data_IF_322140392223
#
_entry.id   IF_322140392223
#
_cell.length_a   1.000
_cell.length_b   1.000
_cell.length_c   1.000
_cell.angle_alpha   90.00
_cell.angle_beta   90.00
_cell.angle_gamma   90.00
#
_symmetry.space_group_name_H-M   'P 1'
#
loop_
_entity.id
_entity.type
_entity.pdbx_description
1 polymer ?
#
# COMPACT_ATOMS: atom_id res chain seq x y z
N UNK A 1 -39.44 -10.88 13.79
CA UNK A 1 -40.40 -10.82 12.66
C UNK A 1 -39.71 -10.27 11.42
N UNK A 2 -39.39 -10.75 10.45
CA UNK A 2 -38.62 -10.73 9.09
C UNK A 2 -39.80 -10.67 8.40
N UNK A 3 -39.71 -9.28 7.68
CA UNK A 3 -40.42 -8.64 6.47
C UNK A 3 -40.18 -8.42 4.99
N UNK A 4 -40.67 -9.31 4.19
CA UNK A 4 -40.50 -9.19 2.75
C UNK A 4 -40.70 -7.95 2.31
N UNK A 5 -39.61 -6.78 1.65
CA UNK A 5 -39.96 -5.50 1.02
C UNK A 5 -39.53 -5.71 -0.08
N UNK A 6 -40.18 -4.94 -1.58
CA UNK A 6 -39.58 -5.04 -2.53
C UNK A 6 -39.55 -3.57 -2.67
N UNK A 7 -38.34 -2.94 -2.93
CA UNK A 7 -38.60 -1.51 -3.58
C UNK A 7 -38.33 -1.62 -4.77
N UNK A 8 -38.89 -0.85 -5.70
CA UNK A 8 -38.99 -0.32 -6.87
C UNK A 8 -39.07 1.20 -7.02
N UNK A 9 -38.14 1.87 -7.87
CA UNK A 9 -37.45 2.79 -8.02
C UNK A 9 -37.47 3.07 -9.25
N UNK A 10 -38.07 4.48 -10.00
CA UNK A 10 -37.87 4.99 -11.18
C UNK A 10 -36.93 5.79 -11.14
N UNK A 11 -36.48 6.51 -10.33
CA UNK A 11 -35.08 7.14 -10.01
C UNK A 11 -35.56 8.64 -9.81
N UNK A 12 -37.04 8.55 -9.46
CA UNK A 12 -38.31 9.98 -9.08
C UNK A 12 -38.69 9.82 -7.63
N UNK A 13 -39.23 8.46 -7.80
CA UNK A 13 -40.44 8.01 -6.41
C UNK A 13 -40.12 6.99 -6.53
N UNK A 14 -39.88 6.66 -5.03
CA UNK A 14 -39.73 5.10 -4.66
C UNK A 14 -41.27 4.46 -3.89
N UNK A 15 -41.06 3.45 -4.67
CA UNK A 15 -42.58 2.73 -4.15
C UNK A 15 -42.15 1.40 -3.66
N UNK A 16 -42.33 1.34 -1.91
CA UNK A 16 -42.21 0.29 -0.93
C UNK A 16 -43.51 -0.81 -0.74
N UNK A 17 -43.36 -2.17 -1.42
CA UNK A 17 -44.41 -3.42 -1.23
C UNK A 17 -44.19 -4.29 -0.27
N UNK A 18 -44.80 -4.70 0.32
CA UNK A 18 -44.67 -5.49 1.10
C UNK A 18 -45.03 -6.95 0.79
N UNK A 19 -44.51 -7.72 0.41
CA UNK A 19 -44.43 -8.82 -0.16
C UNK A 19 -45.15 -10.21 0.81
N UNK A 20 -46.02 -10.45 0.57
CA UNK A 20 -46.74 -11.49 1.71
C UNK A 20 -46.27 -12.69 1.31
N UNK A 21 -45.63 -13.14 0.23
CA UNK A 21 -45.43 -14.59 -0.21
C UNK A 21 -44.69 -14.29 -1.38
N UNK A 22 -42.83 -14.54 -0.94
CA UNK A 22 -42.19 -14.36 -1.81
C UNK A 22 -42.25 -15.26 -2.83
N UNK A 23 -42.15 -16.46 -2.73
CA UNK A 23 -42.29 -17.89 -3.52
C UNK A 23 -43.81 -17.39 -4.47
N UNK A 24 -44.69 -16.44 -4.55
CA UNK A 24 -45.58 -16.46 -4.89
C UNK A 24 -45.66 -15.31 -6.14
N UNK A 25 -44.58 -14.54 -5.80
CA UNK A 25 -44.16 -13.49 -6.58
C UNK A 25 -43.16 -13.67 -8.04
N UNK A 26 -42.33 -14.67 -7.23
CA UNK A 26 -41.20 -15.15 -7.99
C UNK A 26 -41.78 -16.44 -9.03
N UNK A 27 -42.24 -17.16 -8.24
CA UNK A 27 -43.10 -18.45 -8.75
C UNK A 27 -41.86 -19.46 -8.47
N UNK A 28 -40.98 -19.21 -7.45
CA UNK A 28 -40.31 -20.13 -7.69
C UNK A 28 -39.69 -20.61 -6.14
N UNK A 29 -40.05 -21.85 -5.56
CA UNK A 29 -39.75 -22.30 -4.30
C UNK A 29 -38.27 -22.42 -3.73
N UNK A 30 -37.72 -21.99 -3.03
CA UNK A 30 -36.26 -22.19 -2.66
C UNK A 30 -36.27 -22.80 -1.00
N UNK A 31 -35.86 -23.96 -1.43
CA UNK A 31 -35.96 -24.81 0.19
C UNK A 31 -35.06 -23.73 1.62
N UNK A 32 -35.85 -23.33 2.60
CA UNK A 32 -35.35 -22.42 3.50
C UNK A 32 -34.30 -23.22 4.49
N UNK A 33 -33.97 -24.30 4.45
CA UNK A 33 -32.77 -25.02 5.53
C UNK A 33 -31.19 -24.97 4.59
N UNK A 34 -30.72 -25.19 2.85
CA UNK A 34 -30.17 -25.78 2.23
C UNK A 34 -29.79 -24.33 1.47
N UNK A 35 -30.88 -23.38 0.86
CA UNK A 35 -31.24 -22.43 0.21
C UNK A 35 -30.42 -23.13 -1.24
N UNK A 36 -30.82 -24.53 -1.48
CA UNK A 36 -29.87 -25.16 -2.40
C UNK A 36 -30.85 -25.89 -3.38
N UNK A 37 -31.98 -26.03 -2.71
CA UNK A 37 -32.77 -26.80 -3.80
C UNK A 37 -33.83 -26.07 -3.98
N UNK A 38 -34.21 -25.93 -5.69
CA UNK A 38 -34.81 -24.71 -6.32
C UNK A 38 -35.63 -25.73 -7.15
N UNK A 39 -37.22 -25.15 -7.04
CA UNK A 39 -38.33 -25.48 -8.00
C UNK A 39 -39.12 -24.42 -8.12
N UNK A 40 -39.62 -24.76 -9.70
CA UNK A 40 -40.57 -23.96 -9.90
C UNK A 40 -42.20 -24.10 -9.01
N UNK A 41 -42.76 -23.07 -9.03
CA UNK A 41 -43.88 -23.21 -7.98
C UNK A 41 -44.61 -23.29 -9.40
N UNK A 42 -45.63 -24.91 -9.42
CA UNK A 42 -46.59 -25.53 -10.55
C UNK A 42 -47.62 -25.26 -9.95
N UNK A 43 -48.55 -24.33 -10.40
CA UNK A 43 -50.01 -24.70 -9.99
C UNK A 43 -50.95 -25.47 -10.47
N UNK A 44 -50.11 -26.56 -12.01
CA UNK A 44 -50.70 -27.36 -12.61
C UNK A 44 -49.73 -29.34 -12.32
N UNK A 45 -48.75 -28.63 -11.70
CA UNK A 45 -47.80 -30.34 -11.62
C UNK A 45 -47.85 -30.09 -9.96
N UNK A 46 -48.39 -31.33 -9.20
CA UNK A 46 -48.17 -31.02 -7.73
C UNK A 46 -47.60 -31.79 -7.38
N UNK A 47 -46.67 -32.60 -8.24
CA UNK A 47 -46.09 -33.79 -7.70
C UNK A 47 -44.58 -32.93 -7.56
N UNK A 48 -44.52 -31.79 -8.42
CA UNK A 48 -42.98 -31.36 -8.63
C UNK A 48 -42.80 -30.01 -6.87
N UNK A 49 -43.96 -30.10 -6.13
CA UNK A 49 -44.46 -29.68 -5.03
C UNK A 49 -44.21 -30.40 -4.02
N UNK A 50 -44.38 -31.80 -4.26
CA UNK A 50 -44.78 -32.63 -3.56
C UNK A 50 -43.33 -32.92 -2.96
N UNK A 51 -42.24 -33.40 -4.22
CA UNK A 51 -41.01 -33.74 -4.00
C UNK A 51 -40.30 -32.71 -3.26
N UNK A 52 -40.62 -30.88 -3.86
CA UNK A 52 -39.73 -29.93 -2.59
C UNK A 52 -40.29 -30.03 -1.46
N UNK A 53 -41.01 -30.22 -1.16
CA UNK A 53 -42.24 -30.41 0.25
C UNK A 53 -40.87 -31.42 1.28
N UNK A 54 -41.44 -32.60 -0.05
CA UNK A 54 -40.74 -33.93 0.54
C UNK A 54 -38.71 -33.57 1.13
N UNK A 55 -38.08 -32.78 0.28
CA UNK A 55 -36.91 -32.23 0.27
C UNK A 55 -37.11 -31.75 1.56
N UNK A 56 -37.06 -30.51 1.61
CA UNK A 56 -37.53 -29.87 2.70
C UNK A 56 -38.05 -30.29 4.37
N UNK A 57 -38.20 -31.29 4.09
CA UNK A 57 -38.60 -32.18 5.15
C UNK A 57 -37.16 -33.06 5.58
N UNK A 58 -36.47 -33.61 4.62
CA UNK A 58 -35.14 -34.22 4.66
C UNK A 58 -34.06 -33.32 5.61
N UNK A 59 -34.56 -32.13 4.72
CA UNK A 59 -33.45 -30.78 4.76
C UNK A 59 -33.77 -29.91 6.46
N UNK A 60 -34.52 -30.16 6.77
CA UNK A 60 -34.54 -29.74 8.11
C UNK A 60 -34.51 -30.58 9.49
N UNK A 61 -34.14 -31.97 8.89
CA UNK A 61 -33.29 -33.06 10.16
C UNK A 61 -31.60 -33.12 9.95
N UNK A 62 -31.08 -32.63 8.87
CA UNK A 62 -29.82 -32.72 8.61
C UNK A 62 -29.47 -31.34 9.52
N UNK A 63 -28.07 -31.71 10.05
CA UNK A 63 -27.21 -30.50 10.19
C UNK A 63 -26.39 -30.33 9.22
N UNK A 64 -26.44 -29.04 8.17
CA UNK A 64 -26.02 -28.81 7.17
C UNK A 64 -24.71 -28.07 8.01
N UNK A 65 -23.28 -28.46 7.25
CA UNK A 65 -21.98 -27.97 7.07
C UNK A 65 -22.86 -26.81 6.04
N UNK A 66 -22.21 -25.96 6.05
CA UNK A 66 -22.30 -24.66 5.15
C UNK A 66 -21.02 -25.07 3.87
N UNK A 67 -21.83 -25.89 3.06
CA UNK A 67 -21.09 -25.57 1.82
C UNK A 67 -21.19 -24.28 0.74
N UNK A 68 -19.78 -23.86 0.51
CA UNK A 68 -19.85 -23.07 -0.65
C UNK A 68 -20.30 -23.34 -1.68
N UNK A 69 -20.90 -22.94 -2.18
CA UNK A 69 -22.20 -23.20 -3.70
C UNK A 69 -21.52 -22.20 -4.90
N UNK A 70 -19.93 -22.69 -5.63
CA UNK A 70 -19.87 -21.95 -6.47
C UNK A 70 -20.98 -21.70 -7.70
N UNK A 71 -21.04 -20.14 -8.25
CA UNK A 71 -22.44 -20.56 -9.23
C UNK A 71 -21.97 -21.32 -10.60
N UNK A 72 -23.18 -22.05 -10.70
CA UNK A 72 -23.12 -23.00 -12.05
C UNK A 72 -22.67 -22.18 -13.49
N UNK A 73 -22.20 -21.07 -13.43
CA UNK A 73 -22.07 -20.26 -14.90
C UNK A 73 -20.99 -19.44 -13.98
N UNK A 74 -20.01 -19.92 -14.69
CA UNK A 74 -18.36 -19.49 -14.65
C UNK A 74 -18.69 -17.39 -14.48
N UNK A 75 -18.56 -17.01 -13.45
CA UNK A 75 -18.89 -15.50 -13.31
C UNK A 75 -17.70 -14.21 -14.70
N UNK A 76 -17.60 -13.90 -15.43
CA UNK A 76 -16.75 -13.00 -16.34
C UNK A 76 -15.62 -12.51 -15.28
N UNK A 77 -14.54 -13.13 -15.04
CA UNK A 77 -13.56 -12.80 -14.04
C UNK A 77 -12.75 -11.46 -15.15
N UNK A 78 -13.54 -10.29 -14.51
CA UNK A 78 -12.10 -8.79 -14.64
C UNK A 78 -12.43 -7.84 -13.21
N UNK A 79 -10.80 -8.36 -12.81
CA UNK A 79 -10.55 -7.86 -11.29
C UNK A 79 -10.06 -6.40 -11.20
N UNK A 80 -10.47 -5.98 -12.57
CA UNK A 80 -10.12 -4.52 -12.64
C UNK A 80 -11.61 -3.98 -11.92
N UNK A 81 -12.91 -4.25 -12.57
CA UNK A 81 -14.28 -4.03 -11.74
C UNK A 81 -14.38 -4.61 -10.34
N UNK A 82 -14.52 -5.60 -10.33
CA UNK A 82 -14.57 -6.68 -9.39
C UNK A 82 -13.80 -6.38 -8.19
N UNK A 83 -12.70 -6.25 -7.85
CA UNK A 83 -12.06 -5.86 -7.43
C UNK A 83 -11.68 -4.53 -6.30
N UNK A 84 -12.31 -3.81 -7.34
CA UNK A 84 -12.21 -2.03 -6.95
C UNK A 84 -13.53 -1.59 -6.72
N UNK A 85 -13.90 -1.14 -5.69
CA UNK A 85 -15.66 -1.17 -5.48
C UNK A 85 -15.68 0.42 -6.19
N UNK A 86 -14.79 1.52 -6.05
CA UNK A 86 -15.47 3.02 -7.15
C UNK A 86 -15.26 2.53 -8.11
N UNK A 87 -14.23 1.36 -8.97
CA UNK A 87 -14.57 1.36 -10.72
C UNK A 87 -15.86 0.64 -10.88
N UNK A 88 -16.34 -0.95 -9.79
CA UNK A 88 -17.79 -1.08 -9.69
C UNK A 88 -18.77 -0.38 -9.63
N UNK A 89 -18.83 0.64 -8.79
CA UNK A 89 -19.89 1.62 -8.66
C UNK A 89 -20.14 2.45 -9.67
N UNK A 90 -19.19 3.10 -10.37
CA UNK A 90 -19.26 4.30 -11.56
C UNK A 90 -19.62 3.43 -12.36
N UNK A 91 -19.24 2.22 -12.53
CA UNK A 91 -19.63 1.35 -14.06
C UNK A 91 -21.03 0.96 -13.97
N UNK A 92 -21.23 0.24 -12.76
CA UNK A 92 -22.92 0.27 -12.79
C UNK A 92 -23.91 1.27 -13.11
N UNK A 93 -23.17 2.57 -12.88
CA UNK A 93 -24.41 4.07 -12.91
C UNK A 93 -23.69 4.56 -14.44
N UNK A 94 -22.46 4.23 -14.63
CA UNK A 94 -22.74 4.72 -16.28
C UNK A 94 -21.82 5.90 -15.80
N UNK A 95 -21.09 5.95 -14.84
CA UNK A 95 -20.40 7.22 -14.99
C UNK A 95 -18.74 7.02 -14.90
N UNK A 96 -18.42 5.85 -15.60
CA UNK A 96 -16.90 5.74 -15.92
C UNK A 96 -16.15 7.44 -16.20
N UNK A 97 -16.73 8.06 -16.71
CA UNK A 97 -16.43 9.20 -17.01
C UNK A 97 -16.30 10.20 -15.89
N UNK A 98 -16.27 9.47 -14.90
CA UNK A 98 -15.74 10.52 -13.60
C UNK A 98 -14.72 9.83 -12.82
N UNK A 99 -13.96 8.54 -13.09
CA UNK A 99 -13.14 7.50 -12.97
C UNK A 99 -12.03 8.93 -12.43
N UNK A 100 -11.34 8.90 -11.60
CA UNK A 100 -10.02 9.21 -11.04
C UNK A 100 -9.28 8.03 -10.41
N UNK A 101 -8.43 7.69 -10.88
CA UNK A 101 -7.12 6.99 -10.26
C UNK A 101 -6.29 7.50 -9.18
N UNK A 102 -5.65 7.04 -8.01
CA UNK A 102 -5.35 7.39 -6.38
C UNK A 102 -4.05 8.01 -7.12
N UNK A 103 -3.18 9.16 -6.68
CA UNK A 103 -1.97 9.55 -6.78
C UNK A 103 -1.08 10.51 -5.55
N UNK A 104 -2.22 10.12 -4.71
CA UNK A 104 -1.04 10.22 -3.49
C UNK A 104 -0.79 9.59 -2.95
N UNK A 105 0.25 8.81 -2.06
CA UNK A 105 1.67 8.50 -1.90
C UNK A 105 2.47 8.85 -1.00
N UNK A 106 2.87 8.05 0.09
CA UNK A 106 4.37 8.24 0.38
C UNK A 106 5.38 7.64 -0.03
N UNK A 107 6.60 7.68 0.22
CA UNK A 107 7.57 6.92 -0.17
C UNK A 107 8.48 6.90 1.39
N UNK A 108 9.23 5.91 1.45
CA UNK A 108 9.89 5.53 2.96
C UNK A 108 11.43 4.89 2.29
N UNK A 109 12.54 5.42 3.52
CA UNK A 109 14.07 4.80 3.67
C UNK A 109 14.48 4.51 4.61
N UNK A 110 15.38 3.52 5.05
CA UNK A 110 15.71 3.68 6.54
C UNK A 110 17.32 3.36 5.88
N UNK A 111 17.91 4.48 6.65
CA UNK A 111 19.56 3.80 7.01
C UNK A 111 19.61 3.45 8.62
N UNK A 112 20.89 2.18 8.82
CA UNK A 112 21.02 1.51 9.41
C UNK A 112 22.49 1.77 9.99
N UNK A 113 22.98 1.59 11.08
CA UNK A 113 23.90 1.23 11.81
C UNK A 113 24.35 -0.49 11.98
N UNK A 114 25.50 -0.69 11.47
CA UNK A 114 25.97 -2.29 11.56
C UNK A 114 26.98 -2.48 12.16
N UNK A 115 26.58 -3.22 13.25
CA UNK A 115 27.51 -3.87 14.72
C UNK A 115 27.76 -5.01 14.57
N UNK A 116 29.25 -5.25 13.91
CA UNK A 116 29.70 -6.48 13.97
C UNK A 116 29.86 -7.26 15.61
N UNK A 117 29.09 -8.82 15.68
CA UNK A 117 28.73 -8.77 17.16
C UNK A 117 29.06 -10.35 17.07
N UNK A 118 29.18 -11.33 15.56
CA UNK A 118 29.69 -12.59 15.48
C UNK A 118 29.30 -13.31 16.94
N UNK A 119 28.40 -13.34 17.46
CA UNK A 119 27.76 -14.08 18.45
C UNK A 119 26.98 -15.72 18.38
N UNK A 120 27.26 -16.57 18.52
CA UNK A 120 26.45 -18.01 18.53
C UNK A 120 25.46 -17.66 19.74
N UNK A 121 23.80 -17.79 18.71
CA UNK A 121 22.74 -17.72 19.20
C UNK A 121 22.33 -18.85 19.84
N UNK A 122 22.36 -20.27 19.00
CA UNK A 122 22.44 -21.63 19.53
C UNK A 122 23.98 -22.21 18.25
N UNK A 123 23.93 -23.69 18.65
CA UNK A 123 24.87 -24.31 17.99
C UNK A 123 24.82 -24.31 16.28
N UNK A 124 23.31 -23.98 15.93
CA UNK A 124 23.27 -23.96 14.38
C UNK A 124 23.12 -22.41 13.88
N UNK A 125 23.32 -21.17 14.90
CA UNK A 125 23.37 -20.17 13.88
C UNK A 125 24.05 -19.04 15.13
N UNK A 126 24.38 -18.49 14.20
CA UNK A 126 25.72 -17.53 14.34
C UNK A 126 25.26 -15.92 13.84
N UNK A 127 24.60 -15.00 14.80
CA UNK A 127 24.64 -13.53 14.69
C UNK A 127 25.91 -12.90 14.23
N UNK A 128 25.88 -12.60 13.38
CA UNK A 128 26.68 -11.74 12.57
C UNK A 128 27.23 -10.61 12.27
N UNK A 129 26.23 -9.81 12.58
CA UNK A 129 25.58 -8.73 12.76
C UNK A 129 24.51 -8.38 13.15
N UNK A 130 24.33 -6.74 13.87
CA UNK A 130 23.44 -6.35 14.47
C UNK A 130 23.14 -5.07 13.92
N UNK A 131 21.66 -4.69 13.74
CA UNK A 131 21.52 -3.37 12.54
C UNK A 131 20.47 -2.74 13.86
N UNK A 132 21.36 -1.55 14.22
CA UNK A 132 19.82 0.00 14.59
C UNK A 132 19.90 0.81 13.68
N UNK A 133 18.43 1.15 13.95
CA UNK A 133 18.13 2.12 13.33
C UNK A 133 18.79 3.88 13.46
N UNK A 134 18.95 4.27 12.45
CA UNK A 134 20.07 5.03 12.18
C UNK A 134 18.70 6.61 12.25
N UNK A 135 18.46 6.86 10.90
CA UNK A 135 17.29 7.59 10.40
C UNK A 135 16.36 7.26 9.60
N UNK A 136 15.45 7.73 9.53
CA UNK A 136 14.13 7.74 8.50
C UNK A 136 14.03 8.52 7.89
N UNK A 137 13.25 8.47 6.51
CA UNK A 137 13.11 9.84 5.85
C UNK A 137 11.74 9.35 5.25
N UNK A 138 11.28 10.60 4.45
CA UNK A 138 9.42 10.05 4.07
C UNK A 138 9.76 11.24 2.98
N UNK A 139 8.93 11.19 1.68
CA UNK A 139 8.64 12.29 0.21
C UNK A 139 7.30 11.77 0.33
N UNK A 140 6.10 12.40 1.14
CA UNK A 140 4.80 12.52 0.82
C UNK A 140 4.17 13.45 -0.47
N UNK A 141 3.70 12.96 -1.22
CA UNK A 141 2.92 13.52 -2.56
C UNK A 141 1.73 13.66 -2.25
N UNK A 142 0.84 14.94 -2.06
CA UNK A 142 0.20 15.65 -1.93
C UNK A 142 -0.71 15.82 -3.95
N UNK A 143 -1.68 15.47 -3.94
CA UNK A 143 -2.14 15.14 -5.29
C UNK A 143 -2.88 16.89 -5.58
N UNK A 144 -3.23 17.45 -6.65
CA UNK A 144 -4.11 18.55 -6.98
C UNK A 144 -4.80 18.04 -8.13
N UNK A 145 -5.59 18.67 -8.37
CA UNK A 145 -6.97 18.60 -9.26
C UNK A 145 -6.37 18.21 -10.58
N UNK A 146 -5.35 19.21 -11.24
CA UNK A 146 -4.70 19.19 -12.32
C UNK A 146 -3.44 18.39 -12.69
N UNK A 147 -3.17 17.09 -12.06
CA UNK A 147 -2.28 17.01 -11.86
C UNK A 147 -0.79 16.72 -11.63
N UNK A 148 -1.10 18.18 -11.22
CA UNK A 148 0.40 18.61 -10.42
C UNK A 148 0.41 17.86 -8.95
N UNK A 149 1.56 17.72 -8.22
CA UNK A 149 1.51 17.62 -6.88
C UNK A 149 2.79 18.37 -6.52
N UNK A 150 2.22 18.72 -4.82
CA UNK A 150 3.10 19.30 -3.69
C UNK A 150 3.88 18.10 -3.24
N UNK A 151 5.15 18.21 -2.45
CA UNK A 151 5.89 17.59 -2.17
C UNK A 151 6.48 17.84 -0.41
N UNK A 152 6.13 17.24 0.14
CA UNK A 152 6.54 17.59 1.59
C UNK A 152 7.81 16.23 1.92
N UNK A 153 8.77 16.63 2.34
CA UNK A 153 9.92 15.75 2.61
C UNK A 153 9.88 15.91 4.38
N UNK A 154 10.35 14.80 4.97
CA UNK A 154 10.77 14.87 6.47
C UNK A 154 11.92 13.76 6.57
N UNK A 155 12.81 13.57 7.43
CA UNK A 155 13.86 12.98 7.75
C UNK A 155 13.78 13.18 9.14
N UNK A 156 14.02 12.12 9.91
CA UNK A 156 14.46 11.58 11.59
C UNK A 156 15.30 10.81 11.72
N UNK A 157 16.70 11.24 12.61
CA UNK A 157 17.78 10.37 12.80
C UNK A 157 17.70 10.47 14.06
N UNK A 158 18.22 9.34 14.84
CA UNK A 158 18.97 8.92 16.07
C UNK A 158 19.18 10.07 17.03
N UNK A 159 19.97 10.97 16.12
CA UNK A 159 19.91 12.50 17.09
C UNK A 159 19.01 13.50 17.37
N UNK A 160 17.58 13.23 16.56
CA UNK A 160 16.63 14.13 16.77
C UNK A 160 16.18 13.98 17.73
N UNK A 161 16.23 12.86 18.59
CA UNK A 161 15.94 11.91 19.87
C UNK A 161 15.95 12.56 20.93
N UNK A 162 17.43 13.43 20.93
CA UNK A 162 17.96 14.14 21.86
C UNK A 162 17.90 15.57 21.61
N UNK A 163 17.55 15.63 20.95
CA UNK A 163 16.98 17.39 20.76
C UNK A 163 16.06 18.00 21.88
N UNK A 164 15.73 19.21 22.21
CA UNK A 164 15.09 20.01 23.44
C UNK A 164 13.56 20.04 23.17
N UNK A 165 13.56 19.93 21.64
CA UNK A 165 12.28 19.93 21.16
C UNK A 165 11.46 18.74 20.94
N UNK A 166 12.17 17.89 21.31
CA UNK A 166 11.56 16.04 21.10
C UNK A 166 10.31 15.77 21.88
N UNK A 167 10.42 16.25 23.26
CA UNK A 167 9.11 16.02 24.34
C UNK A 167 8.11 16.68 23.56
N UNK A 168 7.96 18.15 23.26
CA UNK A 168 7.21 18.64 22.93
C UNK A 168 6.09 18.04 21.57
N UNK A 169 7.17 17.55 20.68
CA UNK A 169 6.78 17.03 19.29
C UNK A 169 5.78 15.45 20.09
N UNK A 170 6.39 15.22 20.83
CA UNK A 170 5.44 14.06 21.11
C UNK A 170 4.61 14.23 21.70
N UNK A 171 4.36 14.65 22.69
CA UNK A 171 3.05 15.41 23.33
C UNK A 171 2.29 15.81 21.92
N UNK A 172 2.50 16.86 21.18
CA UNK A 172 1.29 17.51 19.82
C UNK A 172 0.99 15.81 19.54
N UNK A 173 1.30 14.68 19.36
CA UNK A 173 1.18 13.64 18.62
C UNK A 173 0.15 12.97 19.46
N UNK A 174 0.24 13.29 20.88
CA UNK A 174 -0.53 12.29 22.14
C UNK A 174 0.79 11.09 22.04
N UNK A 175 1.50 10.79 21.47
CA UNK A 175 2.32 9.50 22.02
C UNK A 175 3.57 9.90 23.51
N UNK A 176 3.29 8.79 23.90
CA UNK A 176 4.52 8.45 24.95
C UNK A 176 5.69 9.00 25.08
N UNK A 177 6.06 9.54 26.12
CA UNK A 177 7.61 9.95 26.43
C UNK A 177 8.77 9.21 26.20
N UNK A 178 8.40 8.26 26.06
CA UNK A 178 9.58 7.30 25.49
C UNK A 178 9.41 6.52 24.06
N UNK A 179 8.49 6.92 23.46
CA UNK A 179 7.94 6.85 21.45
C UNK A 179 9.63 7.31 21.20
N UNK A 180 10.01 6.61 19.76
CA UNK A 180 10.82 6.37 19.36
C UNK A 180 11.03 7.38 18.32
N UNK A 181 11.84 7.90 17.26
CA UNK A 181 11.61 8.75 16.27
C UNK A 181 10.92 8.58 14.97
N UNK A 182 10.83 6.81 15.09
CA UNK A 182 9.96 6.03 14.55
C UNK A 182 8.75 6.16 14.42
N UNK A 183 7.94 6.13 15.53
CA UNK A 183 6.45 6.59 16.27
C UNK A 183 6.05 7.82 15.66
N UNK A 184 7.09 8.76 15.87
CA UNK A 184 6.81 10.42 15.80
C UNK A 184 6.45 10.12 14.27
N UNK A 185 7.08 9.77 13.64
CA UNK A 185 7.28 9.80 12.18
C UNK A 185 5.62 8.94 11.47
N UNK A 186 5.43 7.78 12.46
CA UNK A 186 4.37 7.27 12.13
C UNK A 186 3.03 8.15 12.23
N UNK A 187 3.06 8.78 13.21
CA UNK A 187 1.87 9.80 13.91
C UNK A 187 1.69 10.98 12.69
N UNK A 188 3.11 11.33 12.12
CA UNK A 188 2.76 12.62 11.02
C UNK A 188 2.50 11.61 9.83
N UNK A 189 3.03 10.55 9.77
CA UNK A 189 2.20 9.54 8.44
C UNK A 189 1.01 9.89 8.15
N UNK A 190 0.00 9.34 9.09
CA UNK A 190 -0.96 9.61 9.97
C UNK A 190 -1.92 10.47 9.01
N UNK A 191 -1.29 11.67 10.05
CA UNK A 191 -1.63 13.06 9.19
C UNK A 191 -1.66 13.39 7.90
N UNK A 192 -0.64 13.03 7.58
CA UNK A 192 -0.34 13.16 6.06
C UNK A 192 -1.35 12.74 5.28
N UNK A 193 -1.28 11.56 5.54
CA UNK A 193 -2.60 10.23 4.85
C UNK A 193 -3.86 11.13 4.78
N UNK A 194 -4.11 11.50 6.05
CA UNK A 194 -5.83 11.86 6.15
C UNK A 194 -5.72 13.56 5.24
N UNK A 195 -5.05 13.82 5.10
CA UNK A 195 -4.82 15.28 4.10
C UNK A 195 -4.65 14.49 2.55
N UNK A 196 -4.09 14.13 2.38
CA UNK A 196 -4.00 13.46 0.95
C UNK A 196 -5.18 12.18 0.62
N UNK A 197 -5.46 11.89 1.77
CA UNK A 197 -7.11 11.21 1.23
C UNK A 197 -8.09 12.15 1.38
N UNK A 198 -7.88 13.57 1.73
CA UNK A 198 -9.05 14.80 1.76
C UNK A 198 -8.81 15.35 0.11
N UNK A 199 -7.47 15.20 -0.64
CA UNK A 199 -7.22 15.84 -1.98
C UNK A 199 -7.72 14.41 -2.59
N UNK A 200 -7.66 13.43 -2.51
CA UNK A 200 -8.17 12.44 -3.67
C UNK A 200 -9.79 12.23 -3.46
N UNK A 201 -10.56 12.05 -2.57
CA UNK A 201 -11.82 11.42 -2.40
C UNK A 201 -12.55 12.25 -3.43
N UNK A 202 -13.70 11.27 -3.40
CA UNK A 202 -14.83 12.13 -4.67
C UNK A 202 -15.79 13.32 -3.62
N UNK A 203 -16.63 13.89 -4.52
CA UNK A 203 -17.28 15.15 -4.23
C UNK A 203 -18.53 14.36 -3.22
N UNK A 204 -19.00 13.32 -4.43
CA UNK A 204 -20.17 12.73 -3.92
C UNK A 204 -19.88 11.56 -2.94
N UNK A 205 -20.38 11.70 -1.68
CA UNK A 205 -20.26 11.02 -0.62
C UNK A 205 -20.92 9.02 -0.71
N UNK A 206 -21.21 8.92 -1.58
CA UNK A 206 -21.79 7.45 -2.14
C UNK A 206 -20.66 6.67 -3.27
N UNK A 207 -19.74 7.26 -3.45
CA UNK A 207 -18.85 6.80 -4.42
C UNK A 207 -17.88 6.26 -3.38
N UNK A 208 -17.64 4.83 -3.32
CA UNK A 208 -16.86 4.01 -2.31
C UNK A 208 -15.73 4.69 -2.78
N UNK A 209 -14.41 4.80 -1.70
CA UNK A 209 -13.05 5.40 -1.86
C UNK A 209 -12.50 5.04 -0.83
N UNK A 210 -11.34 4.20 -0.57
CA UNK A 210 -10.73 3.99 0.36
C UNK A 210 -9.85 4.39 0.84
N UNK A 211 -10.25 4.60 2.68
CA UNK A 211 -9.47 5.50 3.57
C UNK A 211 -7.98 4.49 3.04
N UNK A 212 -7.09 4.63 2.81
CA UNK A 212 -6.15 4.10 2.79
C UNK A 212 -5.06 4.91 1.69
N UNK A 213 -3.65 4.95 2.19
CA UNK A 213 -2.23 5.76 1.50
C UNK A 213 -1.87 4.58 1.36
N UNK A 214 -0.93 4.51 0.29
CA UNK A 214 0.22 3.64 0.22
C UNK A 214 1.66 4.11 0.92
N UNK A 215 2.15 3.22 1.12
CA UNK A 215 3.79 3.64 2.13
C UNK A 215 4.98 3.07 0.99
N UNK A 216 5.52 3.54 0.47
CA UNK A 216 6.25 2.34 -0.63
C UNK A 216 7.76 2.84 -0.51
N UNK A 217 8.40 2.10 -0.18
CA UNK A 217 10.07 1.66 0.20
C UNK A 217 10.76 0.86 -1.06
N UNK A 218 11.73 0.63 -1.14
CA UNK A 218 12.34 0.33 -2.32
C UNK A 218 13.08 -1.04 -1.47
N UNK A 219 12.73 -2.24 -1.90
CA UNK A 219 13.26 -3.61 -1.52
C UNK A 219 13.03 -3.64 -0.16
N UNK A 220 12.25 -3.04 0.32
CA UNK A 220 11.40 -2.40 2.34
C UNK A 220 10.52 -4.06 2.81
N UNK A 221 9.83 -4.77 1.41
CA UNK A 221 9.30 -6.07 2.14
C UNK A 221 10.12 -6.92 2.80
N UNK A 222 11.95 -7.01 2.96
CA UNK A 222 12.87 -7.86 3.56
C UNK A 222 13.62 -6.71 4.85
N UNK A 223 13.57 -5.85 5.08
CA UNK A 223 14.33 -4.65 5.63
C UNK A 223 13.85 -3.73 6.61
N UNK A 224 12.94 -2.87 5.48
CA UNK A 224 12.50 -1.67 6.16
C UNK A 224 11.19 -2.07 7.21
N UNK A 225 10.32 -3.64 6.82
CA UNK A 225 9.19 -3.90 7.24
C UNK A 225 9.66 -3.99 9.03
N UNK A 226 11.16 -4.91 8.86
CA UNK A 226 11.61 -5.48 10.09
C UNK A 226 11.74 -4.20 10.79
N UNK A 227 12.83 -3.31 10.27
CA UNK A 227 12.41 -1.65 11.35
C UNK A 227 11.53 -1.04 12.00
N UNK A 228 10.32 -1.61 10.83
CA UNK A 228 8.99 -1.14 11.80
C UNK A 228 8.47 -1.68 12.50
N UNK A 229 8.43 -2.86 12.73
CA UNK A 229 7.54 -3.65 13.59
C UNK A 229 7.30 -3.57 15.11
N UNK A 230 8.51 -2.94 15.61
CA UNK A 230 8.45 -2.77 17.20
C UNK A 230 7.04 -1.06 17.41
N UNK A 231 7.31 -0.55 16.28
CA UNK A 231 6.48 1.06 16.15
C UNK A 231 4.59 0.53 15.31
N UNK A 232 4.37 -0.63 14.62
CA UNK A 232 3.56 -1.14 13.78
C UNK A 232 2.44 -0.91 15.14
N UNK A 233 2.75 -1.16 15.87
CA UNK A 233 1.03 -1.69 16.68
C UNK A 233 1.61 -0.72 18.28
N UNK A 234 0.77 0.02 18.23
CA UNK A 234 0.72 0.85 19.86
C UNK A 234 -0.75 1.82 19.98
N UNK A 235 -0.63 2.26 21.26
CA UNK A 235 -2.26 2.80 21.61
C UNK A 235 -2.89 3.48 20.90
N UNK A 236 -2.47 4.22 19.31
CA UNK A 236 -2.90 5.14 18.35
C UNK A 236 -3.35 4.22 17.55
N UNK A 237 -2.63 3.41 16.86
CA UNK A 237 -2.80 2.47 15.59
C UNK A 237 -3.00 1.00 15.76
N UNK A 238 -2.75 0.68 14.81
CA UNK A 238 -2.92 -1.13 15.07
C UNK A 238 -2.41 -1.88 13.66
N UNK A 239 -1.43 -2.65 13.91
CA UNK A 239 -1.33 -3.63 13.06
C UNK A 239 -1.87 -5.08 12.59
N UNK A 240 -2.62 -4.60 11.38
CA UNK A 240 -3.02 -6.03 10.37
C UNK A 240 -2.49 -7.15 10.53
N UNK A 241 -3.37 -8.19 10.06
CA UNK A 241 -2.22 -9.12 9.60
C UNK A 241 -1.14 -8.69 8.03
N UNK A 242 -0.11 -9.06 8.29
CA UNK A 242 0.34 -9.18 6.83
C UNK A 242 0.08 -9.74 6.25
N UNK A 243 0.17 -9.96 4.68
CA UNK A 243 0.54 -10.29 3.81
C UNK A 243 1.82 -11.18 3.21
N UNK A 244 2.04 -12.07 2.73
CA UNK A 244 3.10 -12.83 2.24
C UNK A 244 3.30 -13.79 3.21
N UNK A 245 5.20 -13.67 3.15
CA UNK A 245 5.82 -14.47 4.35
C UNK A 245 6.87 -13.81 5.12
N UNK A 246 6.80 -14.56 6.74
CA UNK A 246 7.56 -13.53 7.35
C UNK A 246 8.92 -12.90 7.00
N UNK A 247 9.70 -13.84 6.26
CA UNK A 247 11.01 -13.78 5.20
C UNK A 247 10.58 -12.38 3.94
N UNK A 248 9.60 -12.56 3.64
CA UNK A 248 8.80 -11.60 2.46
C UNK A 248 7.96 -11.75 2.40
N UNK A 249 7.52 -10.03 3.34
CA UNK A 249 6.27 -9.66 3.56
C UNK A 249 5.50 -8.46 2.47
N UNK A 250 5.04 -8.84 1.73
CA UNK A 250 4.14 -8.70 0.49
C UNK A 250 3.02 -6.72 0.87
N UNK A 251 3.18 -6.50 1.99
CA UNK A 251 2.19 -5.82 2.47
C UNK A 251 1.74 -5.89 4.24
N UNK A 252 2.15 -4.80 5.03
CA UNK A 252 1.17 -4.79 5.90
C UNK A 252 0.31 -3.42 6.08
N UNK A 253 -0.91 -3.65 6.50
CA UNK A 253 -1.61 -2.36 7.18
C UNK A 253 -1.53 -2.01 7.88
N UNK A 254 -1.37 -0.72 8.44
CA UNK A 254 -1.78 -0.42 9.64
C UNK A 254 -2.88 0.81 10.15
N UNK A 255 -3.82 0.55 10.99
CA UNK A 255 -5.10 1.49 11.02
C UNK A 255 -4.75 2.07 12.08
N UNK A 256 -4.64 3.57 11.71
CA UNK A 256 -5.36 4.13 13.01
C UNK A 256 -6.70 4.00 14.17
N UNK A 257 -6.50 3.89 14.92
CA UNK A 257 -8.04 3.69 15.57
C UNK A 257 -9.07 4.43 16.06
N UNK A 258 -8.55 5.49 16.05
CA UNK A 258 -9.85 6.59 15.86
C UNK A 258 -9.93 7.14 15.00
N UNK A 259 -9.62 7.39 13.84
CA UNK A 259 -10.04 8.33 12.44
C UNK A 259 -10.39 6.93 11.17
N UNK A 260 -9.83 5.50 11.24
CA UNK A 260 -9.79 4.89 10.65
C UNK A 260 -9.28 4.74 9.47
N UNK A 261 -8.02 5.57 9.07
CA UNK A 261 -7.10 5.67 7.88
C UNK A 261 -5.92 4.47 8.15
N UNK A 262 -5.70 3.93 7.28
CA UNK A 262 -4.89 2.83 6.74
C UNK A 262 -3.84 3.92 6.17
N UNK A 263 -2.25 3.02 6.78
CA UNK A 263 -1.48 3.26 5.67
C UNK A 263 -0.81 1.86 5.59
N UNK A 264 -1.14 1.52 3.75
CA UNK A 264 -0.36 0.34 3.47
C UNK A 264 0.64 0.11 2.97
N UNK A 265 1.58 -0.18 3.58
CA UNK A 265 3.53 -0.77 3.24
C UNK A 265 3.68 -1.47 2.58
N UNK A 266 4.11 -1.06 1.57
CA UNK A 266 4.37 -1.82 -0.04
C UNK A 266 5.49 -1.68 -0.33
N UNK A 267 6.43 -2.84 -0.98
CA UNK A 267 7.33 -2.88 -1.28
C UNK A 267 7.44 -2.37 -2.91
N UNK A 268 8.15 -0.97 -3.13
CA UNK A 268 7.92 -0.78 -4.74
C UNK A 268 8.94 -1.10 -6.06
N UNK A 269 9.65 -2.41 -5.04
CA UNK A 269 9.98 -3.22 -6.21
C UNK A 269 8.82 -4.21 -6.87
N UNK A 270 7.95 -4.19 -6.17
CA UNK A 270 6.86 -5.42 -6.75
C UNK A 270 5.86 -4.69 -7.90
N UNK A 271 6.22 -2.92 -8.27
CA UNK A 271 5.40 -2.35 -8.94
C UNK A 271 6.58 -2.53 -10.19
N UNK A 272 8.18 -2.30 -9.70
CA UNK A 272 8.80 -1.94 -11.24
C UNK A 272 9.37 -3.54 -11.96
N UNK A 273 9.10 -4.52 -10.84
CA UNK A 273 10.08 -5.76 -11.17
C UNK A 273 11.17 -6.05 -10.25
N UNK A 274 12.15 -6.61 -10.45
CA UNK A 274 13.54 -6.57 -9.61
C UNK A 274 14.51 -6.28 -10.33
N UNK A 275 14.56 -5.29 -9.64
CA UNK A 275 15.97 -4.08 -9.78
C UNK A 275 16.05 -2.81 -8.99
N UNK A 276 17.70 -2.13 -9.25
CA UNK A 276 17.90 -1.44 -8.17
C UNK A 276 17.19 0.17 -8.40
N UNK A 277 17.52 0.54 -7.49
CA UNK A 277 16.66 1.85 -7.29
C UNK A 277 16.87 3.13 -8.29
N UNK A 278 18.34 2.94 -8.68
CA UNK A 278 18.98 3.83 -8.91
C UNK A 278 18.77 3.35 -10.43
N UNK A 279 18.77 2.23 -11.03
CA UNK A 279 18.02 1.58 -12.00
C UNK A 279 16.63 1.93 -13.19
N UNK A 280 16.00 2.05 -11.86
CA UNK A 280 14.52 2.52 -12.04
C UNK A 280 14.22 3.74 -12.44
N UNK A 281 15.28 4.61 -11.43
CA UNK A 281 15.34 6.42 -11.95
C UNK A 281 16.20 6.50 -13.50
N UNK A 282 16.68 5.73 -13.74
CA UNK A 282 17.31 5.62 -15.08
C UNK A 282 16.37 5.55 -15.93
N UNK A 283 15.62 4.63 -16.27
CA UNK A 283 14.59 3.49 -16.90
C UNK A 283 13.45 4.33 -17.18
N UNK A 284 12.60 4.56 -16.00
CA UNK A 284 11.36 5.36 -15.73
C UNK A 284 11.05 6.80 -15.22
N UNK A 285 12.47 7.63 -14.88
CA UNK A 285 12.22 8.71 -14.14
C UNK A 285 12.96 10.10 -14.53
N UNK A 286 13.34 11.10 -14.58
CA UNK A 286 13.32 12.21 -14.96
C UNK A 286 14.92 11.89 -15.08
N UNK A 287 15.77 12.27 -16.06
CA UNK A 287 17.16 12.01 -16.70
C UNK A 287 18.03 13.20 -15.71
N UNK A 288 17.55 13.99 -15.16
CA UNK A 288 18.28 14.82 -14.15
C UNK A 288 18.37 14.39 -12.78
N UNK A 289 17.81 13.48 -12.16
CA UNK A 289 17.55 12.76 -11.37
C UNK A 289 18.86 11.68 -11.13
N UNK A 290 19.49 11.43 -9.84
CA UNK A 290 20.40 10.71 -9.78
C UNK A 290 20.51 10.13 -7.88
N UNK A 291 20.75 8.89 -8.09
CA UNK A 291 20.86 8.77 -6.90
C UNK A 291 22.29 8.94 -6.05
N UNK A 292 22.16 9.39 -5.08
CA UNK A 292 23.86 9.62 -4.44
C UNK A 292 24.10 8.88 -3.60
N UNK A 293 25.21 8.93 -2.77
CA UNK A 293 26.14 7.67 -2.67
C UNK A 293 26.57 8.15 -0.98
N UNK A 294 26.44 7.25 0.19
CA UNK A 294 26.71 7.27 1.05
C UNK A 294 27.48 5.99 1.24
N UNK A 295 28.96 6.26 2.81
CA UNK A 295 29.59 5.11 3.44
C UNK A 295 29.15 4.71 4.64
N UNK A 296 28.38 3.26 4.57
CA UNK A 296 27.50 2.76 5.29
C UNK A 296 28.20 2.23 6.09
N UNK A 297 29.08 1.41 5.80
CA UNK A 297 30.60 0.34 6.25
C UNK A 297 31.22 0.90 7.84
N UNK A 298 31.55 2.41 7.64
CA UNK A 298 32.43 2.95 8.29
C UNK A 298 31.40 3.58 9.73
N UNK A 299 30.41 3.53 9.37
CA UNK A 299 29.38 4.18 10.43
C UNK A 299 28.97 2.70 11.26
N UNK A 300 29.20 2.77 12.88
CA UNK A 300 29.10 2.09 13.82
C UNK A 300 28.17 2.52 15.18
N UNK A 301 27.63 1.78 15.95
CA UNK A 301 26.78 2.40 17.12
C UNK A 301 27.70 2.96 17.93
N UNK A 302 29.15 2.82 18.24
CA UNK A 302 29.84 3.45 18.56
C UNK A 302 30.90 4.39 18.41
N UNK A 303 31.06 4.80 16.91
CA UNK A 303 31.72 6.09 16.29
C UNK A 303 30.41 6.60 15.63
N UNK A 304 29.40 6.53 15.61
CA UNK A 304 28.40 7.42 14.48
C UNK A 304 28.28 8.95 15.29
N UNK A 305 28.20 8.86 16.12
CA UNK A 305 28.38 10.91 16.51
C UNK A 305 29.59 11.16 16.65
N UNK A 306 30.84 10.30 16.58
CA UNK A 306 32.01 11.56 16.48
C UNK A 306 32.07 11.35 14.76
N UNK A 307 31.82 10.30 13.60
CA UNK A 307 32.12 10.28 12.16
C UNK A 307 31.18 11.40 11.73
N UNK A 308 29.68 11.05 12.40
CA UNK A 308 28.70 12.46 11.41
C UNK A 308 28.67 13.39 12.15
N UNK A 309 29.40 13.96 12.90
CA UNK A 309 29.49 15.06 13.35
C UNK A 309 31.07 15.90 12.59
N UNK A 310 31.77 15.29 11.83
CA UNK A 310 33.21 16.15 10.82
C UNK A 310 32.00 16.41 9.94
N UNK A 311 33.55 18.05 10.35
CA UNK A 311 33.37 19.24 9.26
C UNK A 311 33.94 18.08 7.69
N UNK A 312 34.57 17.49 7.71
CA UNK A 312 35.66 17.19 6.28
C UNK A 312 34.53 15.95 5.87
N UNK A 313 34.45 16.02 4.26
CA UNK A 313 34.36 14.97 3.47
C UNK A 313 34.60 13.57 4.32
N UNK A 314 33.39 12.87 3.61
CA UNK A 314 34.29 11.28 3.59
C UNK A 314 35.39 10.86 2.67
N UNK A 315 36.68 10.25 3.02
CA UNK A 315 37.57 10.02 1.76
C UNK A 315 37.15 9.03 0.85
N UNK A 316 37.51 8.80 -0.18
CA UNK A 316 37.23 7.76 -1.21
C UNK A 316 37.35 6.82 -1.01
N UNK A 317 37.99 6.26 0.11
CA UNK A 317 38.40 5.00 0.90
C UNK A 317 37.41 4.49 1.60
N UNK A 318 36.66 5.73 2.27
CA UNK A 318 35.57 4.94 3.10
C UNK A 318 34.03 4.39 2.49
N UNK A 319 34.24 4.83 0.96
CA UNK A 319 32.94 4.02 0.14
C UNK A 319 33.44 2.47 -0.36
N UNK A 320 34.35 1.81 -0.24
CA UNK A 320 34.84 0.80 -0.58
C UNK A 320 33.98 -0.32 0.46
N UNK A 321 33.07 -1.21 -0.27
CA UNK A 321 32.54 -1.95 0.51
C UNK A 321 33.00 -3.58 0.30
N UNK A 322 33.10 -3.96 1.52
CA UNK A 322 33.88 -5.11 2.01
C UNK A 322 32.83 -6.36 1.88
N UNK A 323 31.68 -5.73 1.49
CA UNK A 323 30.73 -7.17 1.16
C UNK A 323 30.49 -7.31 -0.10
N UNK A 324 30.93 -6.55 -1.14
CA UNK A 324 30.71 -6.27 -2.45
C UNK A 324 32.22 -6.79 -3.08
N UNK A 325 33.17 -6.94 -2.14
CA UNK A 325 33.85 -8.12 -2.49
C UNK A 325 35.43 -6.67 -2.70
N UNK A 326 35.31 -5.38 -2.18
CA UNK A 326 36.12 -4.17 -2.64
C UNK A 326 35.78 -3.42 -3.15
N UNK A 327 34.58 -3.35 -3.94
CA UNK A 327 33.60 -2.28 -4.94
C UNK A 327 33.64 -0.86 -4.29
N UNK A 328 34.08 -0.48 -4.73
CA UNK A 328 34.03 1.24 -4.43
C UNK A 328 33.00 1.64 -5.51
N UNK A 329 32.32 3.16 -5.19
CA UNK A 329 32.06 4.05 -6.12
C UNK A 329 33.02 4.99 -7.20
N UNK A 330 32.63 4.77 -8.24
CA UNK A 330 33.12 5.53 -9.67
C UNK A 330 33.99 7.24 -9.05
N UNK A 331 35.56 7.22 -9.85
CA UNK A 331 35.35 8.76 -9.30
C UNK A 331 34.39 9.32 -9.65
N UNK A 332 34.36 9.30 -10.57
CA UNK A 332 32.77 10.36 -11.17
C UNK A 332 31.56 10.66 -10.19
N UNK A 333 31.18 9.59 -9.46
CA UNK A 333 30.24 9.89 -8.30
C UNK A 333 30.78 10.27 -6.80
N UNK A 334 32.11 9.85 -6.79
CA UNK A 334 32.92 10.22 -5.59
C UNK A 334 32.79 12.13 -5.61
N UNK A 335 33.63 12.58 -7.18
CA UNK A 335 33.50 13.89 -7.46
C UNK A 335 32.35 14.48 -7.58
N UNK A 336 31.13 13.98 -7.81
CA UNK A 336 30.02 14.81 -7.59
C UNK A 336 29.46 14.85 -6.16
N UNK A 337 29.76 13.29 -5.16
CA UNK A 337 29.85 13.82 -3.54
C UNK A 337 30.47 14.50 -3.24
N UNK A 338 31.69 14.96 -3.71
CA UNK A 338 32.47 16.46 -3.15
C UNK A 338 31.40 17.52 -3.31
N UNK A 339 31.28 17.55 -4.76
CA UNK A 339 30.60 18.86 -5.06
C UNK A 339 29.14 19.50 -4.25
N UNK A 340 28.39 18.00 -3.87
CA UNK A 340 27.42 18.23 -3.25
C UNK A 340 27.59 18.53 -2.09
N UNK A 341 28.59 17.71 -1.02
CA UNK A 341 29.32 17.88 0.28
C UNK A 341 28.96 19.59 0.85
N UNK A 342 29.88 20.08 -0.03
CA UNK A 342 30.08 21.85 -0.48
C UNK A 342 28.69 22.46 0.35
N UNK A 343 27.59 22.08 0.46
CA UNK A 343 26.51 22.40 0.30
C UNK A 343 25.61 22.58 2.30
N UNK A 344 26.65 21.33 2.33
CA UNK A 344 26.17 20.83 4.13
C UNK A 344 27.19 21.66 4.79
N UNK A 345 27.33 21.40 6.50
CA UNK A 345 28.31 22.26 7.31
C UNK A 345 29.03 20.86 7.76
N UNK A 346 28.08 19.60 7.94
CA UNK A 346 28.90 18.11 8.46
C UNK A 346 28.03 17.04 7.82
N UNK A 347 28.92 15.77 8.03
CA UNK A 347 28.06 14.70 7.52
C UNK A 347 26.51 14.34 8.23
N UNK A 348 26.39 14.89 9.64
CA UNK A 348 25.01 14.66 9.37
C UNK A 348 23.98 15.05 9.16
N UNK A 349 24.25 16.63 8.37
CA UNK A 349 23.36 16.95 7.27
C UNK A 349 23.17 16.68 5.83
N UNK A 350 24.79 16.38 5.44
CA UNK A 350 24.53 15.22 4.17
C UNK A 350 23.52 14.06 4.49
N UNK A 351 23.91 13.60 5.30
CA UNK A 351 23.17 12.17 5.26
C UNK A 351 22.10 12.22 5.92
N UNK A 352 20.94 13.52 5.94
CA UNK A 352 19.50 13.42 5.87
C UNK A 352 19.27 14.22 4.25
N UNK A 353 20.44 14.89 3.82
CA UNK A 353 20.12 15.19 2.36
C UNK A 353 19.98 13.63 0.99
N UNK A 354 21.05 12.75 2.04
CA UNK A 354 20.87 12.04 0.98
C UNK A 354 19.85 10.63 1.01
N UNK A 355 19.36 10.78 2.20
CA UNK A 355 18.01 9.93 2.98
C UNK A 355 16.22 10.81 2.36
N UNK A 356 16.69 11.86 2.15
CA UNK A 356 15.09 12.36 1.53
C UNK A 356 15.63 12.59 -0.01
N UNK A 357 16.60 12.44 -0.54
CA UNK A 357 17.08 12.45 -1.80
C UNK A 357 16.29 11.06 -2.37
N UNK A 358 17.07 9.94 -1.46
CA UNK A 358 16.28 8.50 -1.91
C UNK A 358 15.11 8.03 -1.89
N UNK A 359 14.61 9.13 -1.47
CA UNK A 359 12.48 8.74 -1.41
C UNK A 359 12.03 9.79 -2.37
N UNK A 360 12.94 10.91 -2.41
CA UNK A 360 12.33 12.14 -3.70
C UNK A 360 12.38 11.03 -5.37
N UNK A 361 13.73 10.63 -5.20
CA UNK A 361 13.39 10.24 -6.69
C UNK A 361 12.79 8.65 -6.84
N UNK A 362 12.50 8.25 -5.91
CA UNK A 362 11.03 7.50 -6.39
C UNK A 362 9.79 7.87 -6.97
N UNK A 363 9.39 9.21 -6.76
CA UNK A 363 8.30 9.67 -6.87
C UNK A 363 8.02 9.59 -8.51
N UNK A 364 9.28 10.57 -9.26
CA UNK A 364 8.80 10.46 -10.77
C UNK A 364 8.70 9.03 -11.31
N UNK A 365 9.23 8.17 -11.05
CA UNK A 365 9.20 6.72 -11.60
C UNK A 365 7.54 6.39 -11.44
N UNK A 366 7.29 6.33 -10.19
CA UNK A 366 5.92 5.94 -9.00
C UNK A 366 4.52 6.80 -10.16
N UNK A 367 4.95 8.31 -10.56
CA UNK A 367 4.06 9.27 -11.30
C UNK A 367 3.74 8.59 -12.50
N UNK A 368 4.96 8.52 -13.54
CA UNK A 368 5.09 8.14 -14.94
C UNK A 368 4.54 6.49 -15.11
N UNK A 369 4.33 5.43 -14.01
CA UNK A 369 3.39 4.37 -14.01
C UNK A 369 2.21 4.91 -13.50
N UNK A 370 2.18 5.76 -12.95
CA UNK A 370 0.61 5.86 -12.62
C UNK A 370 -0.19 6.54 -14.16
N UNK A 371 0.07 7.56 -14.53
CA UNK A 371 -0.16 7.76 -15.78
C UNK A 371 -0.20 7.06 -16.76
N UNK A 372 0.55 6.13 -16.97
CA UNK A 372 0.86 4.70 -17.80
C UNK A 372 -0.86 4.09 -18.06
N UNK A 373 -1.18 3.71 -16.57
CA UNK A 373 -2.51 3.11 -16.18
C UNK A 373 -3.59 3.78 -16.53
N UNK A 374 -3.00 5.06 -15.80
CA UNK A 374 -4.71 5.51 -16.12
C UNK A 374 -5.09 5.79 -17.48
N UNK A 375 -4.36 5.89 -18.20
CA UNK A 375 -5.59 5.89 -20.20
C UNK A 375 -5.90 4.56 -20.44
N UNK A 376 -5.91 3.78 -19.25
CA UNK A 376 -6.81 1.94 -19.17
C UNK A 376 -7.48 1.97 -17.98
N UNK A 377 -7.86 3.34 -17.30
CA UNK A 377 -8.61 2.86 -16.18
C UNK A 377 -8.13 2.06 -14.87
N UNK A 378 -7.14 2.17 -15.28
CA UNK A 378 -6.28 1.02 -14.21
C UNK A 378 -5.63 1.79 -12.89
N UNK A 379 -6.05 1.74 -12.01
CA UNK A 379 -5.94 2.44 -10.79
C UNK A 379 -4.55 1.40 -10.19
N UNK A 380 -3.07 1.65 -10.58
CA UNK A 380 -1.94 1.43 -9.90
C UNK A 380 -1.93 0.84 -8.61
N UNK A 381 -2.29 2.45 -7.56
CA UNK A 381 -2.02 2.22 -6.45
C UNK A 381 -3.24 1.14 -5.77
N UNK A 382 -4.22 1.08 -6.65
CA UNK A 382 -5.07 0.02 -5.54
C UNK A 382 -4.34 -1.48 -5.52
N UNK A 383 -3.37 -1.81 -6.65
CA UNK A 383 -2.87 -3.10 -5.97
C UNK A 383 -1.60 -3.08 -5.55
N UNK A 384 -0.95 -4.33 -5.38
CA UNK A 384 0.15 -4.26 -4.54
C UNK A 384 1.60 -4.78 -5.51
N UNK A 385 1.37 -4.94 -7.00
CA UNK A 385 2.19 -5.20 -7.78
C UNK A 385 2.06 -5.35 -8.80
N UNK A 386 2.60 -5.15 -10.09
CA UNK A 386 2.41 -5.02 -11.63
C UNK A 386 1.82 -5.96 -11.95
N UNK A 387 2.55 -7.21 -11.71
CA UNK A 387 1.78 -8.20 -12.05
C UNK A 387 0.37 -8.41 -11.74
N UNK A 388 -0.10 -7.85 -10.29
CA UNK A 388 -1.62 -7.98 -10.74
C UNK A 388 -2.47 -6.72 -11.27
N UNK A 389 -1.62 -5.40 -11.91
CA UNK A 389 -1.71 -5.03 -12.88
C UNK A 389 -1.96 -5.17 -14.09
N UNK A 390 -1.11 -5.85 -14.47
CA UNK A 390 -0.86 -6.61 -16.07
C UNK A 390 -2.14 -7.71 -16.13
N UNK A 391 -2.39 -8.51 -14.93
CA UNK A 391 -3.50 -9.38 -15.06
C UNK A 391 -4.56 -8.30 -14.92
N UNK A 392 -5.51 -7.44 -14.27
CA UNK A 392 -6.41 -7.07 -14.02
C UNK A 392 -6.60 -5.84 -15.57
N UNK A 393 -5.78 -5.65 -16.32
CA UNK A 393 -5.69 -4.92 -17.45
C UNK A 393 -5.92 -5.86 -18.53
N UNK A 394 -5.40 -7.27 -18.50
CA UNK A 394 -5.90 -8.22 -19.55
C UNK A 394 -6.90 -8.67 -19.76
N UNK A 395 -7.70 -8.70 -18.76
CA UNK A 395 -8.86 -9.04 -18.58
C UNK A 395 -10.52 -7.72 -19.01
N UNK A 396 -9.37 -6.55 -18.09
CA UNK A 396 -10.29 -5.60 -18.69
C UNK A 396 -10.24 -5.08 -20.35
N UNK A 397 -8.88 -5.17 -20.96
CA UNK A 397 -9.33 -5.32 -22.42
C UNK A 397 -9.72 -6.45 -23.25
N UNK A 398 -10.61 -7.35 -22.82
CA UNK A 398 -11.33 -8.78 -23.51
C UNK A 398 -12.39 -7.84 -22.92
N UNK A 399 -13.15 -7.19 -22.47
CA UNK A 399 -14.62 -6.48 -22.39
C UNK A 399 -14.43 -5.10 -22.97
N UNK A 400 -13.36 -4.59 -22.75
CA UNK A 400 -13.67 -2.74 -23.65
C UNK A 400 -12.59 -2.90 -24.58
N UNK A 401 -12.00 -3.77 -25.82
CA UNK A 401 -11.05 -3.86 -26.72
C UNK A 401 -11.33 -2.34 -27.07
N UNK A 402 -12.00 -1.46 -27.52
CA UNK A 402 -11.80 -0.31 -27.62
C UNK A 402 -11.25 0.61 -27.30
N UNK A 403 -10.85 0.54 -25.96
CA UNK A 403 -9.91 1.08 -25.12
C UNK A 403 -8.52 1.01 -25.36
N UNK A 404 -8.04 0.05 -25.54
CA UNK A 404 -6.71 -0.60 -26.00
C UNK A 404 -6.26 -1.03 -27.33
N UNK A 405 -7.05 -0.49 -28.29
CA UNK A 405 -6.68 -0.12 -29.89
C UNK A 405 -5.62 1.50 -30.03
N UNK A 406 -4.55 1.01 -29.61
CA UNK A 406 -3.39 2.33 -30.03
C UNK A 406 -3.37 2.44 -31.67
N UNK A 407 -4.14 1.84 -32.32
CA UNK A 407 -4.31 1.95 -34.19
C UNK A 407 -6.05 2.99 -33.84
N UNK A 408 -5.93 4.29 -34.00
CA UNK A 408 -6.32 5.05 -34.73
C UNK A 408 -6.69 6.19 -34.59
N UNK A 409 -5.16 7.12 -34.18
CA UNK A 409 -5.18 9.03 -34.69
C UNK A 409 -3.99 9.03 -35.69
#
# INVERSE_FOLDING_TARGET
MTLDLLLISDGTEQHVMYVSTVEKLTGVLICPYCHDYVTILSDTNKRANEYFNTHVQKCKSSTHEPSIRLHDVPMPICPAILNHPTVEYLMALGLMNEFKVQRGFITYDFETLGDQVMKNITDQTTLLSQLHKLSIASTEVFPNQDKSYELVRRCYTLFDELSENYQEQLDRNELPSNSSFVHLWLAQTFDSAEEIYQCMKYEDENVPFDKCVKILGWNSSRFDIALLWDALDCELWTMGVPIGSPNNTKSITVTHKKSHMKLQFIDAENLFGPMTLKACVKDYGDKSEHKDVFPYEIINSKNCQEVLMKIEPFEYEDFKSQFKGGYSITKDEYDQYLIDFKRFSNRLYYLKYYNINDTEIMVKPLMNLIDTFEQFNIDVLHYISIASCAYATKHYSTYFPSKFNLESD
#
